data_IF_985011703835
#
_entry.id   IF_985011703835
#
_cell.length_a   1.000
_cell.length_b   1.000
_cell.length_c   1.000
_cell.angle_alpha   90.00
_cell.angle_beta   90.00
_cell.angle_gamma   90.00
#
_symmetry.space_group_name_H-M   'P 1'
#
loop_
_entity.id
_entity.type
_entity.pdbx_description
1 polymer ?
#
# COMPACT_ATOMS: atom_id res chain seq x y z
N UNK A 1 6.81 -11.38 20.30
CA UNK A 1 8.04 -11.01 19.91
C UNK A 1 8.86 -9.79 20.90
N UNK A 2 9.86 -10.27 20.67
CA UNK A 2 11.13 -9.30 21.98
C UNK A 2 11.61 -8.54 20.71
N UNK A 3 11.63 -6.84 21.40
CA UNK A 3 11.89 -5.94 20.57
C UNK A 3 13.29 -5.32 21.56
N UNK A 4 14.03 -4.71 21.26
CA UNK A 4 15.41 -4.47 22.51
C UNK A 4 14.89 -2.93 22.31
N UNK A 5 15.36 -1.89 23.41
CA UNK A 5 15.25 -0.33 23.85
C UNK A 5 16.24 -0.29 23.08
N UNK A 6 16.49 0.84 22.64
CA UNK A 6 17.38 1.52 21.82
C UNK A 6 18.29 3.06 22.92
N UNK A 7 17.49 3.21 23.62
CA UNK A 7 18.02 4.76 24.49
C UNK A 7 18.29 4.60 25.86
N UNK A 8 20.11 4.86 25.46
CA UNK A 8 21.27 4.95 26.65
C UNK A 8 20.57 3.61 28.26
N UNK A 9 21.63 2.93 28.54
CA UNK A 9 21.76 2.97 29.68
C UNK A 9 21.04 1.53 30.72
N UNK A 10 19.65 1.18 29.95
CA UNK A 10 18.70 0.54 30.42
C UNK A 10 18.53 -0.33 29.84
N UNK A 11 18.72 -1.91 30.29
CA UNK A 11 18.54 -3.34 29.91
C UNK A 11 17.31 -3.38 29.37
N UNK A 12 16.02 -2.71 29.78
CA UNK A 12 14.61 -3.12 29.11
C UNK A 12 14.40 -3.10 28.11
N UNK A 13 13.63 -4.23 27.56
CA UNK A 13 12.86 -4.25 26.13
C UNK A 13 10.77 -4.58 26.00
N UNK A 14 10.68 -4.23 24.84
CA UNK A 14 9.24 -4.40 24.84
C UNK A 14 9.17 -5.78 24.61
N UNK A 15 7.53 -6.06 24.89
CA UNK A 15 7.36 -7.69 24.24
C UNK A 15 6.16 -7.29 23.27
N UNK A 16 6.13 -7.47 22.13
CA UNK A 16 4.73 -7.34 21.35
C UNK A 16 4.10 -8.32 21.19
N UNK A 17 3.05 -8.19 21.32
CA UNK A 17 1.66 -9.63 21.59
C UNK A 17 0.81 -9.78 20.27
N UNK A 18 0.93 -10.61 19.50
CA UNK A 18 -0.04 -10.33 17.84
C UNK A 18 -1.44 -10.17 18.31
N UNK A 19 -2.28 -11.02 18.66
CA UNK A 19 -3.16 -10.66 19.37
C UNK A 19 -4.05 -9.98 19.47
N UNK A 20 -3.23 -9.01 20.73
CA UNK A 20 -3.87 -8.19 21.15
C UNK A 20 -3.44 -6.82 20.82
N UNK A 21 -2.59 -6.94 19.84
CA UNK A 21 -1.39 -5.92 19.31
C UNK A 21 -0.58 -5.46 20.41
N UNK A 22 -0.94 -5.58 22.01
CA UNK A 22 -0.38 -4.74 23.17
C UNK A 22 1.50 -4.95 22.73
N UNK A 23 1.99 -3.45 23.50
CA UNK A 23 3.28 -3.51 23.52
C UNK A 23 3.79 -3.23 25.09
N UNK A 24 4.11 -4.56 25.45
CA UNK A 24 4.17 -3.78 26.92
C UNK A 24 6.04 -3.87 27.15
N UNK A 25 6.05 -2.89 27.86
CA UNK A 25 7.53 -2.55 28.00
C UNK A 25 8.24 -3.59 29.06
N UNK A 26 9.21 -4.30 29.19
CA UNK A 26 9.89 -5.53 30.56
C UNK A 26 11.12 -4.81 30.80
N UNK A 27 11.06 -5.16 32.25
CA UNK A 27 12.38 -4.69 32.87
C UNK A 27 13.54 -5.92 32.65
N UNK A 28 14.71 -5.97 32.27
CA UNK A 28 15.72 -7.21 31.73
C UNK A 28 16.53 -7.81 33.26
N UNK A 29 15.71 -6.82 34.66
CA UNK A 29 16.24 -7.57 35.76
C UNK A 29 15.34 -7.94 36.08
N UNK A 30 13.72 -7.51 36.31
CA UNK A 30 12.38 -8.13 36.85
C UNK A 30 12.27 -9.02 36.22
N UNK A 31 12.39 -9.21 34.29
CA UNK A 31 11.56 -9.92 34.43
C UNK A 31 12.49 -10.47 33.34
N UNK A 32 13.27 -10.91 33.61
CA UNK A 32 14.71 -11.64 33.20
C UNK A 32 14.09 -13.64 32.95
N UNK A 33 13.64 -14.00 33.82
CA UNK A 33 13.01 -15.57 33.62
C UNK A 33 12.26 -15.27 32.16
N UNK A 34 11.24 -14.48 32.31
CA UNK A 34 10.11 -14.22 31.15
C UNK A 34 11.12 -13.79 30.14
N UNK A 35 12.09 -13.33 30.00
CA UNK A 35 12.58 -12.79 28.51
C UNK A 35 13.32 -13.97 27.98
N UNK A 36 14.26 -14.80 29.05
CA UNK A 36 15.01 -15.72 28.83
C UNK A 36 14.32 -17.35 28.52
N UNK A 37 12.69 -16.95 28.71
CA UNK A 37 12.17 -18.37 28.54
C UNK A 37 11.16 -17.57 27.19
N UNK A 38 10.70 -16.77 26.76
CA UNK A 38 10.34 -16.42 25.29
C UNK A 38 11.55 -16.23 24.37
N UNK A 39 12.33 -15.77 24.37
CA UNK A 39 13.53 -15.83 23.24
C UNK A 39 13.83 -17.64 23.34
N UNK A 40 13.89 -18.09 24.26
CA UNK A 40 13.94 -19.92 23.54
C UNK A 40 12.62 -20.46 23.27
N UNK A 41 11.63 -20.30 23.04
CA UNK A 41 10.69 -20.20 22.55
C UNK A 41 10.58 -19.79 21.39
N UNK A 42 11.06 -18.46 20.84
CA UNK A 42 11.18 -18.03 19.47
C UNK A 42 12.52 -18.89 18.79
N UNK A 43 13.66 -19.42 19.42
CA UNK A 43 14.75 -20.86 18.72
C UNK A 43 14.08 -21.71 18.27
N UNK A 44 13.01 -21.53 19.49
CA UNK A 44 12.72 -23.29 19.44
C UNK A 44 11.61 -23.98 19.35
N UNK A 45 10.48 -23.32 18.76
CA UNK A 45 9.15 -23.66 18.47
C UNK A 45 8.26 -24.00 19.41
N UNK A 46 8.90 -23.65 20.75
CA UNK A 46 8.00 -24.44 22.43
C UNK A 46 6.86 -23.37 22.48
N UNK A 47 5.96 -24.41 23.20
CA UNK A 47 4.96 -23.44 23.91
C UNK A 47 5.36 -22.35 25.39
N UNK A 48 4.75 -21.82 25.74
CA UNK A 48 5.34 -21.14 27.32
C UNK A 48 4.58 -21.74 28.29
N UNK A 49 5.31 -21.51 28.99
CA UNK A 49 5.00 -22.53 30.63
C UNK A 49 3.79 -22.28 30.66
N UNK A 50 3.20 -22.62 31.77
CA UNK A 50 1.68 -22.34 32.23
C UNK A 50 1.84 -21.10 33.18
N UNK A 51 2.61 -21.09 34.03
CA UNK A 51 3.05 -19.86 34.34
C UNK A 51 3.54 -18.32 33.60
N UNK A 52 3.55 -18.41 32.70
CA UNK A 52 4.16 -17.17 31.68
C UNK A 52 2.83 -16.68 30.64
N UNK A 53 2.00 -18.18 30.32
CA UNK A 53 1.05 -17.74 29.70
C UNK A 53 -0.22 -17.28 30.65
N UNK A 54 0.04 -17.64 32.39
CA UNK A 54 -0.79 -16.94 33.30
C UNK A 54 -0.86 -15.43 33.68
N UNK A 55 0.57 -15.16 33.39
CA UNK A 55 1.24 -13.74 33.54
C UNK A 55 1.12 -12.86 32.47
N UNK A 56 1.56 -13.04 31.46
CA UNK A 56 0.59 -12.56 30.05
C UNK A 56 -0.55 -12.62 30.14
N UNK A 57 -1.38 -13.63 30.45
CA UNK A 57 -2.66 -13.06 30.53
C UNK A 57 -3.50 -12.39 31.49
N UNK A 58 -2.58 -11.91 32.64
CA UNK A 58 -3.28 -11.16 33.28
C UNK A 58 -3.02 -9.85 33.55
N UNK A 59 -1.48 -9.43 32.83
CA UNK A 59 -1.26 -8.11 32.30
C UNK A 59 -2.09 -7.80 30.78
N UNK A 60 -2.47 -8.75 30.02
CA UNK A 60 -3.23 -8.59 29.04
C UNK A 60 -4.49 -8.77 28.77
N UNK A 61 -5.47 -9.42 29.56
CA UNK A 61 -6.55 -9.87 29.67
C UNK A 61 -7.32 -7.86 30.09
N UNK A 62 -7.09 -7.28 30.69
CA UNK A 62 -7.41 -5.88 30.64
C UNK A 62 -7.11 -4.74 30.00
N UNK A 63 -6.47 -5.26 29.00
CA UNK A 63 -6.43 -3.50 28.00
C UNK A 63 -7.35 -4.34 26.95
N UNK A 64 -7.86 -2.93 26.76
CA UNK A 64 -9.28 -3.04 26.18
C UNK A 64 -8.63 -2.93 24.52
N UNK A 65 -9.46 -3.83 23.65
CA UNK A 65 -9.37 -4.47 22.45
C UNK A 65 -9.98 -3.08 22.06
N UNK A 66 -9.59 -1.95 21.15
CA UNK A 66 -10.32 -0.97 20.34
C UNK A 66 -10.51 -1.84 19.02
N UNK A 67 -11.49 -2.49 18.99
CA UNK A 67 -12.24 -3.19 18.31
C UNK A 67 -13.45 -2.07 17.47
N UNK A 68 -11.94 -1.48 16.83
CA UNK A 68 -12.11 -0.92 15.21
C UNK A 68 -12.56 -1.79 14.43
N UNK A 69 -13.27 -2.73 14.51
CA UNK A 69 -14.04 -3.52 13.26
C UNK A 69 -14.21 -2.45 12.18
N UNK A 70 -13.73 -2.46 11.35
CA UNK A 70 -14.00 -1.91 9.52
C UNK A 70 -15.42 -1.84 9.65
N UNK A 71 -15.70 -0.09 10.54
CA UNK A 71 -16.75 0.96 10.75
C UNK A 71 -17.65 0.49 9.29
N UNK A 72 -16.71 0.15 8.53
CA UNK A 72 -17.55 0.16 6.69
C UNK A 72 -18.62 -0.93 7.12
N UNK A 73 -18.62 -1.76 7.60
CA UNK A 73 -19.81 -2.84 7.68
C UNK A 73 -21.02 -2.31 8.41
N UNK A 74 -21.11 -1.25 8.84
CA UNK A 74 -21.85 -0.35 10.15
C UNK A 74 -22.95 0.74 9.23
N UNK A 75 -21.71 1.16 8.16
CA UNK A 75 -22.35 2.81 7.30
C UNK A 75 -23.32 2.43 6.24
N UNK A 76 -24.64 2.94 6.20
CA UNK A 76 -25.32 2.65 4.65
C UNK A 76 -24.83 3.36 3.80
N UNK A 77 -24.05 4.22 3.69
CA UNK A 77 -23.23 4.74 2.51
C UNK A 77 -21.83 4.64 2.62
N UNK A 78 -21.11 4.21 2.00
CA UNK A 78 -19.63 4.18 1.94
C UNK A 78 -19.00 4.76 0.60
N UNK A 79 -17.95 5.38 1.29
CA UNK A 79 -17.42 6.44 0.16
C UNK A 79 -17.06 5.72 -1.30
N UNK A 80 -17.24 5.74 -2.51
CA UNK A 80 -16.50 4.75 -3.25
C UNK A 80 -15.15 5.32 -4.27
N UNK A 81 -14.42 4.44 -4.15
CA UNK A 81 -12.83 4.46 -5.08
C UNK A 81 -13.30 3.59 -6.44
N UNK A 82 -13.32 4.60 -7.54
CA UNK A 82 -13.25 4.11 -8.79
C UNK A 82 -12.11 4.39 -9.69
N UNK A 83 -11.36 3.25 -9.98
CA UNK A 83 -10.57 3.18 -10.97
C UNK A 83 -10.76 3.34 -12.36
N UNK A 84 -10.13 4.22 -12.92
CA UNK A 84 -10.89 4.53 -14.43
C UNK A 84 -9.34 4.26 -15.42
N UNK A 85 -9.14 2.99 -15.64
CA UNK A 85 -7.88 2.77 -16.72
C UNK A 85 -8.67 3.40 -18.06
N UNK A 86 -7.98 4.46 -18.32
CA UNK A 86 -8.45 5.39 -19.66
C UNK A 86 -7.83 5.42 -20.42
N UNK A 87 -6.54 4.48 -20.47
CA UNK A 87 -5.88 4.01 -21.90
C UNK A 87 -4.60 2.78 -21.56
N UNK A 88 -4.75 1.99 -22.20
CA UNK A 88 -3.45 0.69 -22.02
C UNK A 88 -2.43 0.84 -22.38
N UNK A 89 -1.88 2.28 -23.06
CA UNK A 89 -0.81 3.02 -23.97
C UNK A 89 -0.11 3.93 -22.48
N UNK A 90 1.46 3.77 -22.95
CA UNK A 90 2.00 4.13 -22.09
C UNK A 90 3.48 4.64 -22.68
N UNK A 91 3.69 5.57 -22.57
CA UNK A 91 5.06 6.36 -23.18
C UNK A 91 6.39 5.26 -22.45
N UNK A 92 6.46 5.03 -21.70
CA UNK A 92 7.44 3.78 -20.83
C UNK A 92 7.12 2.49 -21.19
N UNK A 93 7.91 1.79 -20.83
CA UNK A 93 8.06 0.22 -20.93
C UNK A 93 8.72 -0.54 -19.85
N UNK A 94 8.14 -0.38 -18.76
CA UNK A 94 8.64 -0.69 -17.44
C UNK A 94 8.32 -2.98 -17.20
N UNK A 95 8.93 -3.34 -17.54
CA UNK A 95 9.21 -4.67 -17.83
C UNK A 95 8.63 -5.59 -16.42
N UNK A 96 8.16 -4.94 -15.39
CA UNK A 96 7.21 -5.37 -14.26
C UNK A 96 6.02 -5.00 -14.52
N UNK A 97 5.58 -4.03 -15.10
CA UNK A 97 4.17 -3.34 -15.27
C UNK A 97 3.25 -3.99 -15.24
N UNK A 98 2.32 -4.26 -14.92
CA UNK A 98 0.79 -4.74 -14.95
C UNK A 98 0.02 -4.04 -16.40
N UNK A 99 -0.31 -3.19 -16.22
CA UNK A 99 -1.23 -2.05 -16.39
C UNK A 99 -1.11 -1.79 -18.05
N UNK A 100 0.06 -1.93 -18.71
CA UNK A 100 0.17 -1.60 -19.71
C UNK A 100 -0.10 -2.51 -20.96
N UNK A 101 -0.32 -2.47 -21.97
CA UNK A 101 -0.31 -3.85 -23.24
C UNK A 101 0.65 -3.80 -23.82
N UNK A 102 1.24 -5.31 -23.62
CA UNK A 102 2.21 -5.81 -24.27
C UNK A 102 1.64 -6.91 -25.59
N UNK A 103 2.22 -6.64 -26.80
CA UNK A 103 2.04 -7.43 -27.94
C UNK A 103 1.75 -8.51 -27.50
N UNK A 104 -0.20 -9.32 -27.97
CA UNK A 104 -0.66 -10.73 -27.83
C UNK A 104 -1.21 -10.51 -26.29
N UNK A 105 -1.06 -9.83 -25.47
CA UNK A 105 -2.18 -9.48 -24.72
C UNK A 105 -2.92 -9.32 -24.06
N UNK A 106 -3.84 -8.83 -23.24
CA UNK A 106 -5.31 -8.76 -23.54
C UNK A 106 -5.41 -7.14 -22.92
N UNK A 107 -5.97 -6.49 -23.59
CA UNK A 107 -6.30 -5.14 -24.18
C UNK A 107 -7.89 -4.77 -23.71
N UNK A 108 -7.97 -3.48 -22.93
CA UNK A 108 -8.93 -2.97 -22.79
C UNK A 108 -9.38 -1.70 -23.47
N UNK A 109 -10.55 -1.48 -23.68
CA UNK A 109 -11.44 -0.43 -24.83
C UNK A 109 -10.94 0.93 -24.26
N UNK A 110 -10.27 1.88 -24.62
CA UNK A 110 -10.25 3.35 -24.13
C UNK A 110 -11.10 4.13 -24.10
N UNK A 111 -11.71 4.95 -22.86
CA UNK A 111 -12.60 5.58 -23.12
C UNK A 111 -12.58 6.70 -24.38
N UNK A 112 -14.12 7.01 -24.33
CA UNK A 112 -14.65 7.77 -24.96
C UNK A 112 -14.91 9.17 -24.25
N UNK A 113 -15.22 10.18 -24.94
CA UNK A 113 -16.05 11.23 -23.65
C UNK A 113 -17.18 10.57 -23.14
N UNK A 114 -18.24 10.14 -24.38
CA UNK A 114 -19.91 9.09 -24.01
C UNK A 114 -19.50 8.46 -22.79
N UNK A 115 -18.60 7.42 -22.97
CA UNK A 115 -18.47 6.47 -22.26
C UNK A 115 -18.04 6.62 -20.53
N UNK A 116 -17.43 7.78 -20.32
CA UNK A 116 -16.91 8.60 -19.57
C UNK A 116 -18.30 9.38 -18.76
N UNK A 117 -19.11 9.80 -19.91
CA UNK A 117 -20.56 11.07 -19.01
C UNK A 117 -21.60 9.52 -18.79
N UNK A 118 -21.95 8.50 -19.43
CA UNK A 118 -22.53 7.81 -19.25
C UNK A 118 -21.83 7.28 -18.04
N UNK A 119 -20.87 7.11 -17.23
CA UNK A 119 -20.13 6.26 -16.26
C UNK A 119 -20.75 7.51 -15.22
N UNK A 120 -20.50 8.60 -15.41
CA UNK A 120 -20.37 9.74 -14.04
C UNK A 120 -22.19 9.63 -13.51
N UNK A 121 -22.64 9.38 -15.03
CA UNK A 121 -23.97 10.07 -14.02
C UNK A 121 -24.62 8.30 -13.30
N UNK A 122 -23.83 7.35 -13.71
CA UNK A 122 -24.29 6.03 -13.53
C UNK A 122 -23.60 6.25 -11.82
N UNK A 123 -22.62 6.23 -11.64
CA UNK A 123 -21.87 6.89 -10.21
C UNK A 123 -22.40 7.52 -9.53
N UNK A 124 -23.06 8.42 -9.74
CA UNK A 124 -23.82 9.56 -9.36
C UNK A 124 -25.10 8.71 -8.71
N UNK A 125 -26.10 8.20 -9.81
CA UNK A 125 -26.84 7.41 -9.54
C UNK A 125 -26.84 6.35 -8.21
N UNK A 126 -25.53 5.49 -8.24
CA UNK A 126 -25.33 4.62 -6.86
C UNK A 126 -24.55 5.11 -6.22
N UNK A 127 -24.15 6.25 -6.00
CA UNK A 127 -23.54 6.96 -4.68
C UNK A 127 -24.41 8.22 -3.94
N UNK A 128 -25.63 7.81 -4.12
CA UNK A 128 -25.92 9.29 -3.60
C UNK A 128 -26.10 9.68 -2.00
N UNK A 129 -25.58 10.36 -1.54
CA UNK A 129 -24.95 11.50 -0.44
C UNK A 129 -23.59 10.81 0.28
N UNK A 130 -22.90 10.50 -0.54
CA UNK A 130 -21.68 9.93 -0.63
C UNK A 130 -20.50 10.66 -1.71
N UNK A 131 -19.45 11.17 -1.35
CA UNK A 131 -18.67 11.35 -2.60
C UNK A 131 -17.95 10.37 -3.16
N UNK A 132 -17.86 9.97 -4.17
CA UNK A 132 -16.63 9.00 -5.53
C UNK A 132 -15.69 9.76 -5.79
N UNK A 133 -14.28 9.01 -5.30
CA UNK A 133 -13.02 9.42 -5.58
C UNK A 133 -13.09 8.78 -6.89
N UNK A 134 -12.54 9.40 -7.79
CA UNK A 134 -12.61 8.84 -9.54
C UNK A 134 -10.72 8.86 -9.71
N UNK A 135 -10.26 7.62 -9.64
CA UNK A 135 -8.96 7.46 -10.05
C UNK A 135 -8.56 6.89 -11.00
N UNK A 136 -7.77 8.26 -12.03
CA UNK A 136 -7.76 8.30 -13.25
C UNK A 136 -6.30 7.07 -13.32
N UNK A 137 -5.91 6.11 -14.12
CA UNK A 137 -5.51 5.16 -14.20
C UNK A 137 -5.16 4.44 -15.85
N UNK A 138 -4.07 3.50 -16.04
CA UNK A 138 -3.98 2.92 -17.24
C UNK A 138 -2.26 2.85 -17.18
N UNK A 139 -2.48 2.31 -18.60
CA UNK A 139 -0.67 2.77 -19.03
C UNK A 139 0.12 4.07 -18.26
N UNK A 140 -0.29 4.78 -19.32
CA UNK A 140 -0.18 6.15 -18.79
C UNK A 140 -1.18 7.76 -19.11
N UNK A 141 -1.97 7.61 -17.87
CA UNK A 141 -3.59 8.43 -18.21
C UNK A 141 -3.24 9.83 -18.56
N UNK A 142 -1.82 10.71 -19.00
CA UNK A 142 -1.47 11.68 -18.88
C UNK A 142 -1.62 11.72 -20.64
N UNK A 143 -1.42 10.91 -21.56
CA UNK A 143 -1.57 10.45 -22.84
C UNK A 143 -2.73 11.20 -23.18
N UNK A 144 -4.37 10.60 -22.73
CA UNK A 144 -5.23 11.29 -22.47
C UNK A 144 -5.96 12.56 -21.78
N UNK A 145 -5.28 13.26 -21.40
CA UNK A 145 -5.26 14.60 -20.72
C UNK A 145 -6.56 15.30 -20.75
N UNK A 146 -6.96 15.36 -22.28
CA UNK A 146 -7.92 16.04 -22.88
C UNK A 146 -9.06 15.08 -22.16
N UNK A 147 -9.43 13.82 -22.63
CA UNK A 147 -10.50 13.04 -21.51
C UNK A 147 -10.48 13.51 -20.17
N UNK A 148 -9.50 13.45 -19.28
CA UNK A 148 -9.37 13.78 -18.01
C UNK A 148 -10.48 15.52 -17.57
N UNK A 149 -9.32 16.18 -18.40
CA UNK A 149 -10.00 17.48 -18.05
C UNK A 149 -11.31 17.43 -18.57
N UNK A 150 -12.04 16.83 -19.52
CA UNK A 150 -13.36 16.99 -20.31
C UNK A 150 -14.17 16.14 -19.11
N UNK A 151 -13.89 15.06 -18.63
CA UNK A 151 -14.64 14.59 -17.52
C UNK A 151 -14.70 15.37 -16.63
N UNK A 152 -14.14 16.30 -15.81
CA UNK A 152 -14.47 17.34 -14.89
C UNK A 152 -14.49 18.61 -15.16
N UNK A 153 -14.63 18.78 -16.83
CA UNK A 153 -15.48 19.81 -16.91
C UNK A 153 -17.26 19.47 -17.00
N UNK A 154 -17.24 17.83 -17.44
CA UNK A 154 -18.58 17.94 -17.95
C UNK A 154 -19.26 17.27 -16.21
N UNK A 155 -18.25 17.06 -15.03
CA UNK A 155 -19.07 16.59 -13.50
C UNK A 155 -19.42 17.88 -13.31
N UNK A 156 -18.54 19.41 -13.26
CA UNK A 156 -18.57 20.65 -12.98
C UNK A 156 -20.11 21.85 -13.76
N UNK A 157 -19.88 21.15 -15.34
CA UNK A 157 -21.53 21.38 -16.09
C UNK A 157 -22.44 20.95 -15.34
N UNK A 158 -22.97 19.79 -14.81
CA UNK A 158 -23.65 18.87 -14.41
C UNK A 158 -24.20 19.45 -12.92
N UNK A 159 -23.29 20.46 -12.12
CA UNK A 159 -23.41 20.90 -10.73
C UNK A 159 -23.04 19.52 -9.82
N UNK A 160 -22.10 18.86 -10.08
CA UNK A 160 -21.78 17.61 -9.53
C UNK A 160 -20.29 17.81 -8.84
N UNK A 161 -20.05 18.63 -8.66
CA UNK A 161 -18.51 19.01 -8.38
C UNK A 161 -18.37 18.22 -6.43
N UNK A 162 -18.98 18.37 -5.74
CA UNK A 162 -19.44 18.26 -5.02
C UNK A 162 -19.42 16.21 -4.51
N UNK A 163 -19.86 16.27 -5.41
CA UNK A 163 -20.12 14.49 -5.58
C UNK A 163 -18.71 13.87 -6.05
N UNK A 164 -17.84 14.68 -6.43
CA UNK A 164 -16.75 14.15 -7.04
C UNK A 164 -15.20 14.43 -6.43
N UNK A 165 -13.91 13.58 -6.25
CA UNK A 165 -12.96 13.84 -5.79
C UNK A 165 -11.85 12.95 -6.50
N UNK A 166 -11.01 14.16 -7.12
CA UNK A 166 -10.02 13.16 -8.27
C UNK A 166 -8.33 13.10 -7.95
N UNK A 167 -8.13 11.27 -8.25
CA UNK A 167 -6.78 11.70 -8.09
C UNK A 167 -6.28 10.88 -9.41
N UNK A 168 -5.13 10.61 -9.64
CA UNK A 168 -4.30 9.99 -10.42
C UNK A 168 -2.76 9.72 -10.32
N UNK A 169 -3.05 8.25 -11.25
CA UNK A 169 -1.46 7.46 -11.05
C UNK A 169 -0.90 7.97 -12.43
N UNK A 170 0.40 9.13 -12.20
CA UNK A 170 1.29 9.02 -13.46
C UNK A 170 2.77 8.82 -13.21
N UNK A 171 3.31 8.37 -14.63
CA UNK A 171 4.82 8.22 -14.61
C UNK A 171 5.45 9.32 -14.62
N UNK A 172 4.69 10.44 -14.89
CA UNK A 172 5.58 12.04 -14.19
C UNK A 172 5.58 12.77 -15.49
N UNK A 173 6.64 11.58 -16.58
CA UNK A 173 6.73 12.16 -17.70
C UNK A 173 6.62 13.24 -18.53
N UNK A 174 5.20 13.11 -18.51
CA UNK A 174 4.25 14.11 -19.38
C UNK A 174 3.58 15.29 -18.47
N UNK A 175 4.10 16.04 -17.60
CA UNK A 175 3.56 17.17 -16.75
C UNK A 175 4.34 18.37 -17.74
N UNK A 176 3.46 19.09 -17.03
CA UNK A 176 3.35 20.80 -17.97
C UNK A 176 3.09 21.26 -17.13
N UNK A 177 2.72 22.81 -16.94
CA UNK A 177 2.69 24.17 -16.05
C UNK A 177 1.18 23.88 -16.23
N UNK A 178 0.69 23.75 -18.01
CA UNK A 178 -1.16 23.67 -18.19
C UNK A 178 -1.40 22.26 -17.22
N UNK A 179 -0.78 21.23 -17.19
CA UNK A 179 -1.69 19.84 -16.36
C UNK A 179 -1.07 20.28 -14.95
N UNK A 180 -0.35 20.89 -14.51
CA UNK A 180 0.07 21.13 -13.06
C UNK A 180 -0.96 22.40 -12.69
N UNK A 181 -1.19 23.24 -13.04
CA UNK A 181 -2.14 24.39 -12.88
C UNK A 181 -3.64 23.49 -12.83
N UNK A 182 -4.05 22.62 -13.92
CA UNK A 182 -5.23 22.35 -14.12
C UNK A 182 -5.26 21.14 -12.57
N UNK A 183 -4.52 20.53 -12.39
CA UNK A 183 -4.24 19.38 -11.06
C UNK A 183 -4.32 20.34 -9.71
N UNK A 184 -3.70 21.43 -9.48
CA UNK A 184 -4.00 23.06 -8.41
C UNK A 184 -5.26 23.26 -8.22
N UNK A 185 -5.94 23.23 -9.27
CA UNK A 185 -7.36 24.26 -9.69
C UNK A 185 -8.39 23.40 -9.22
N UNK A 186 -7.92 21.94 -9.56
CA UNK A 186 -9.25 21.08 -9.21
C UNK A 186 -8.95 19.68 -8.58
N UNK A 187 -8.00 20.25 -7.11
CA UNK A 187 -7.88 19.41 -6.21
C UNK A 187 -7.18 18.09 -6.50
N UNK A 188 -6.83 17.96 -7.03
CA UNK A 188 -6.15 16.40 -7.92
C UNK A 188 -4.95 15.99 -6.93
N UNK A 189 -5.58 14.47 -6.22
CA UNK A 189 -4.79 14.13 -5.31
C UNK A 189 -3.73 13.04 -6.31
N UNK A 190 -2.39 13.60 -6.51
CA UNK A 190 -1.31 13.02 -7.42
C UNK A 190 -0.38 11.84 -6.75
N UNK A 191 -0.50 10.89 -7.59
CA UNK A 191 0.30 9.65 -7.64
C UNK A 191 1.58 9.68 -8.61
N UNK A 192 2.42 10.10 -7.80
CA UNK A 192 3.55 10.28 -8.60
C UNK A 192 4.51 9.03 -8.94
N UNK A 193 4.73 8.12 -9.92
CA UNK A 193 5.25 6.80 -10.30
C UNK A 193 6.65 6.66 -10.20
N UNK A 194 8.10 7.02 -9.64
CA UNK A 194 9.25 6.91 -9.25
C UNK A 194 9.90 5.83 -8.78
N UNK A 195 11.00 5.17 -8.85
CA UNK A 195 11.25 3.86 -8.31
C UNK A 195 12.60 3.91 -7.39
N UNK A 196 12.89 5.40 -7.63
CA UNK A 196 14.13 5.46 -6.82
C UNK A 196 15.44 6.50 -7.94
N UNK A 197 16.29 6.81 -7.14
CA UNK A 197 17.14 7.62 -8.21
C UNK A 197 17.96 6.82 -9.66
N UNK A 198 18.89 7.46 -10.60
CA UNK A 198 19.48 6.70 -11.60
C UNK A 198 20.50 6.01 -10.91
N UNK A 199 20.15 4.81 -11.87
CA UNK A 199 20.89 3.28 -11.43
C UNK A 199 20.32 1.76 -12.39
N UNK A 200 21.05 1.16 -12.73
CA UNK A 200 20.91 -0.06 -13.32
C UNK A 200 19.99 -0.66 -13.31
N UNK A 201 19.31 -0.78 -11.98
CA UNK A 201 17.88 -1.66 -12.16
C UNK A 201 16.90 -0.59 -11.69
N UNK A 202 16.91 0.56 -12.51
CA UNK A 202 15.60 1.60 -12.95
C UNK A 202 15.29 1.18 -14.01
N UNK A 203 14.26 0.83 -14.10
CA UNK A 203 13.51 -0.17 -14.86
C UNK A 203 12.50 0.60 -15.37
N UNK A 204 12.10 2.55 -15.00
CA UNK A 204 11.43 2.97 -15.68
C UNK A 204 11.99 4.04 -16.89
N UNK A 205 12.20 2.91 -18.13
CA UNK A 205 12.68 3.32 -19.26
C UNK A 205 11.53 3.52 -20.41
N UNK A 206 11.88 4.78 -21.21
CA UNK A 206 10.99 5.28 -22.23
C UNK A 206 11.31 4.42 -23.31
N UNK A 207 10.68 4.14 -24.16
CA UNK A 207 10.36 3.49 -25.45
C UNK A 207 11.94 3.05 -26.14
N UNK A 208 12.18 4.23 -26.30
CA UNK A 208 13.56 4.19 -26.47
C UNK A 208 15.07 3.63 -25.51
N UNK A 209 14.59 3.32 -24.77
CA UNK A 209 15.95 2.55 -23.48
C UNK A 209 16.08 4.08 -22.80
N UNK A 210 16.04 5.23 -22.88
CA UNK A 210 16.53 6.04 -22.30
C UNK A 210 15.82 5.83 -20.58
N UNK A 211 16.66 6.45 -19.59
CA UNK A 211 16.05 6.56 -17.98
C UNK A 211 14.91 7.77 -17.83
N UNK A 212 14.20 7.87 -17.20
CA UNK A 212 12.79 8.44 -17.06
C UNK A 212 13.39 9.75 -15.88
N UNK A 213 14.09 9.36 -15.18
CA UNK A 213 14.57 9.79 -13.85
C UNK A 213 14.96 11.07 -14.09
N UNK A 214 15.95 11.62 -14.65
CA UNK A 214 15.98 13.01 -14.81
C UNK A 214 14.89 13.78 -15.44
N UNK A 215 14.13 13.08 -16.57
CA UNK A 215 12.67 13.88 -16.71
C UNK A 215 11.66 14.00 -15.28
N UNK A 216 11.30 13.08 -14.28
CA UNK A 216 10.26 13.17 -13.66
C UNK A 216 11.27 14.27 -12.26
N UNK A 217 12.64 14.09 -12.29
CA UNK A 217 13.07 14.75 -11.20
C UNK A 217 12.66 16.05 -11.37
N UNK A 218 12.93 16.88 -12.75
CA UNK A 218 12.35 17.92 -13.30
C UNK A 218 11.35 18.12 -13.36
N UNK A 219 10.32 17.12 -13.26
CA UNK A 219 8.77 17.83 -13.01
C UNK A 219 8.56 17.81 -12.01
N UNK A 220 8.76 17.18 -10.68
CA UNK A 220 8.70 17.03 -8.94
C UNK A 220 9.13 18.78 -9.08
N UNK A 221 10.11 19.26 -9.42
CA UNK A 221 10.00 20.79 -9.10
C UNK A 221 9.24 21.62 -9.26
N UNK A 222 8.46 21.15 -10.91
CA UNK A 222 7.10 22.00 -11.11
C UNK A 222 5.98 21.56 -10.31
N UNK A 223 5.89 20.50 -10.09
CA UNK A 223 4.54 20.10 -8.97
C UNK A 223 4.92 20.96 -7.98
N UNK A 224 6.11 21.29 -7.55
CA UNK A 224 6.10 22.01 -6.33
C UNK A 224 6.01 23.31 -6.22
N UNK A 225 6.60 23.53 -7.51
CA UNK A 225 5.71 25.22 -8.26
C UNK A 225 4.97 25.91 -7.93
N UNK A 226 4.06 24.78 -8.65
CA UNK A 226 2.44 24.88 -8.56
C UNK A 226 1.62 24.54 -7.32
N UNK A 227 2.46 24.14 -6.11
CA UNK A 227 1.78 24.09 -5.04
C UNK A 227 0.65 22.58 -5.16
N UNK A 228 1.00 21.79 -6.25
CA UNK A 228 0.19 20.68 -6.32
C UNK A 228 0.79 19.45 -5.25
N UNK A 229 -0.66 18.67 -4.49
CA UNK A 229 -0.24 17.67 -3.52
C UNK A 229 -0.13 16.46 -4.02
N UNK A 230 1.01 16.17 -4.08
CA UNK A 230 1.46 14.60 -4.61
C UNK A 230 2.36 14.13 -3.31
N UNK A 231 1.94 12.41 -3.59
CA UNK A 231 3.11 11.34 -3.42
C UNK A 231 3.94 10.60 -4.15
N UNK A 232 5.16 10.46 -3.79
CA UNK A 232 6.30 9.38 -5.00
C UNK A 232 5.69 7.59 -4.40
N UNK A 233 5.66 6.86 -5.38
CA UNK A 233 5.04 5.52 -5.18
C UNK A 233 6.22 4.86 -5.87
N UNK A 234 6.80 4.22 -5.22
CA UNK A 234 8.00 3.20 -5.78
C UNK A 234 7.67 1.81 -5.65
N UNK A 235 8.31 1.32 -7.34
CA UNK A 235 8.17 -0.40 -7.10
C UNK A 235 9.45 -0.92 -6.92
N UNK A 236 9.97 -1.68 -6.19
CA UNK A 236 11.10 -2.46 -5.91
C UNK A 236 10.51 -4.29 -6.36
N UNK A 237 11.77 -4.20 -7.53
CA UNK A 237 11.74 -5.33 -7.87
C UNK A 237 12.93 -6.27 -6.80
N UNK A 238 12.70 -7.70 -7.59
CA UNK A 238 13.45 -9.06 -6.49
C UNK A 238 14.67 -8.54 -6.63
N UNK A 239 15.47 -8.48 -7.90
CA UNK A 239 16.91 -8.19 -8.05
C UNK A 239 17.53 -6.78 -7.62
N UNK A 240 16.73 -5.39 -7.18
CA UNK A 240 17.14 -4.00 -6.74
C UNK A 240 18.05 -4.09 -5.41
N UNK A 241 19.15 -4.54 -5.78
CA UNK A 241 20.21 -4.25 -4.29
C UNK A 241 20.17 -2.96 -3.71
N UNK A 242 19.51 -1.99 -4.03
CA UNK A 242 19.68 -0.64 -3.44
C UNK A 242 17.98 0.19 -2.57
N UNK A 243 17.91 -1.00 -2.23
CA UNK A 243 16.52 -0.58 -1.12
C UNK A 243 17.20 0.09 -0.36
N UNK A 244 17.85 -0.05 0.43
CA UNK A 244 18.06 1.27 1.45
C UNK A 244 18.43 2.81 0.85
N UNK A 245 19.07 3.09 0.18
CA UNK A 245 19.61 3.95 -0.63
C UNK A 245 18.22 4.41 -1.46
N UNK A 246 17.24 3.44 -1.98
CA UNK A 246 15.83 4.38 -2.16
C UNK A 246 15.41 5.01 -1.42
N UNK A 247 15.06 4.54 -0.24
CA UNK A 247 14.35 5.12 0.86
C UNK A 247 15.57 6.42 1.00
N UNK A 248 16.75 6.41 1.12
CA UNK A 248 16.80 7.61 1.67
C UNK A 248 16.65 8.54 0.49
N UNK A 249 17.35 8.14 -0.79
CA UNK A 249 16.83 9.16 -1.69
C UNK A 249 15.37 10.10 -1.31
N UNK A 250 14.81 9.25 -1.32
CA UNK A 250 13.21 9.72 -0.67
C UNK A 250 13.10 10.50 0.23
N UNK A 251 13.85 10.49 1.30
CA UNK A 251 13.89 11.14 2.55
C UNK A 251 14.39 12.30 1.94
N UNK A 252 15.35 12.63 1.62
CA UNK A 252 16.18 13.29 0.72
C UNK A 252 15.39 14.44 -0.10
N UNK A 253 14.48 14.24 -0.83
CA UNK A 253 13.28 15.05 -1.09
C UNK A 253 12.61 15.63 -0.87
N UNK A 254 12.19 15.10 1.02
CA UNK A 254 11.20 15.92 1.72
C UNK A 254 9.74 15.75 1.03
N UNK A 255 9.37 14.81 0.05
CA UNK A 255 7.60 14.73 -0.21
C UNK A 255 7.46 13.09 0.06
N UNK A 256 6.11 13.11 0.93
CA UNK A 256 5.58 12.14 1.28
C UNK A 256 5.74 10.78 0.12
N UNK A 257 5.90 9.38 0.29
CA UNK A 257 6.29 8.67 -0.35
C UNK A 257 6.07 6.79 0.38
N UNK A 258 6.20 6.07 -0.52
CA UNK A 258 5.24 4.83 -0.39
C UNK A 258 5.98 3.62 -1.23
N UNK A 259 6.72 2.59 -0.89
CA UNK A 259 7.46 1.92 -1.51
C UNK A 259 6.24 0.37 -1.75
N UNK A 260 6.41 0.03 -2.75
CA UNK A 260 5.62 -1.60 -2.63
C UNK A 260 6.82 -2.44 -3.61
N UNK A 261 6.96 -3.80 -3.50
CA UNK A 261 7.53 -4.90 -3.75
C UNK A 261 6.77 -5.36 -5.09
N UNK A 262 7.36 -5.46 -6.02
CA UNK A 262 6.73 -5.62 -7.52
C UNK A 262 6.40 -7.23 -7.38
N UNK A 263 5.13 -7.47 -8.04
CA UNK A 263 5.05 -9.38 -7.86
C UNK A 263 4.05 -9.71 -9.21
N UNK A 264 3.89 -10.94 -9.23
CA UNK A 264 3.94 -11.43 -10.79
C UNK A 264 2.21 -10.82 -11.49
N UNK A 265 2.04 -10.84 -12.21
CA UNK A 265 0.95 -10.67 -12.84
C UNK A 265 0.57 -10.76 -14.45
N UNK A 266 -0.63 -11.46 -14.70
CA UNK A 266 -0.55 -12.37 -16.23
C UNK A 266 -0.14 -10.57 -17.40
N UNK A 267 0.14 -9.69 -17.22
CA UNK A 267 0.70 -8.73 -17.81
C UNK A 267 2.25 -8.20 -17.96
N UNK A 268 2.60 -8.93 -16.90
CA UNK A 268 3.87 -8.40 -16.40
C UNK A 268 4.88 -9.29 -17.87
N UNK A 269 6.01 -8.28 -18.31
CA UNK A 269 6.83 -9.06 -19.63
C UNK A 269 8.06 -9.56 -18.97
N UNK A 270 8.48 -9.13 -17.80
CA UNK A 270 9.76 -10.02 -17.08
C UNK A 270 8.91 -10.22 -15.33
N UNK A 271 8.31 -11.77 -15.64
CA UNK A 271 7.89 -12.18 -14.41
C UNK A 271 9.53 -12.80 -13.19
N UNK A 272 10.61 -12.37 -13.38
CA UNK A 272 11.30 -12.96 -12.88
C UNK A 272 11.81 -11.67 -11.92
N UNK A 273 11.38 -10.40 -12.12
CA UNK A 273 11.61 -8.96 -11.54
C UNK A 273 10.68 -9.41 -10.52
N UNK A 274 9.48 -10.41 -9.88
CA UNK A 274 8.68 -10.52 -9.38
C UNK A 274 8.66 -11.91 -8.29
N UNK A 275 9.50 -12.00 -8.64
CA UNK A 275 9.83 -13.65 -7.56
C UNK A 275 10.77 -13.13 -6.91
N UNK A 276 11.01 -13.31 -5.65
CA UNK A 276 11.93 -13.30 -4.34
C UNK A 276 12.81 -14.57 -3.94
N UNK A 277 13.77 -14.39 -3.73
CA UNK A 277 14.47 -15.53 -3.23
C UNK A 277 15.15 -15.36 -1.37
N UNK A 278 15.52 -16.29 -1.13
CA UNK A 278 16.05 -15.74 0.35
C UNK A 278 17.30 -15.23 0.23
N UNK A 279 18.11 -14.79 -1.09
CA UNK A 279 18.69 -13.86 -1.00
C UNK A 279 18.07 -12.19 -1.12
N UNK A 280 17.55 -12.16 -1.37
CA UNK A 280 15.99 -11.23 -1.58
C UNK A 280 15.89 -10.59 -0.31
N UNK A 281 15.36 -11.74 0.76
CA UNK A 281 14.88 -11.37 2.21
C UNK A 281 16.30 -10.92 2.96
N UNK A 282 17.29 -11.08 2.64
CA UNK A 282 18.59 -10.71 3.47
C UNK A 282 18.62 -9.31 2.99
N UNK A 283 18.56 -9.17 1.68
CA UNK A 283 18.90 -7.63 1.31
C UNK A 283 17.31 -6.92 1.80
N UNK A 284 16.44 -7.32 1.65
CA UNK A 284 15.58 -6.49 2.67
C UNK A 284 15.75 -6.22 4.47
N UNK A 285 16.00 -7.40 4.65
CA UNK A 285 16.61 -7.37 6.20
C UNK A 285 17.70 -6.61 6.63
N UNK A 286 18.63 -6.74 5.90
CA UNK A 286 20.13 -5.73 5.88
C UNK A 286 19.37 -4.20 5.58
N UNK A 287 18.82 -3.96 4.37
CA UNK A 287 18.47 -2.51 4.27
C UNK A 287 17.48 -2.06 5.36
N UNK A 288 16.15 -2.27 6.02
CA UNK A 288 15.42 -2.18 6.74
C UNK A 288 16.55 -2.10 8.45
N UNK A 289 17.35 -2.92 8.46
CA UNK A 289 18.24 -2.70 9.62
C UNK A 289 19.32 -1.17 9.35
N UNK A 290 19.64 -0.67 8.58
CA UNK A 290 20.56 0.37 8.14
C UNK A 290 19.38 1.13 8.08
N UNK A 291 18.41 1.40 7.82
CA UNK A 291 17.34 2.31 7.43
C UNK A 291 16.53 2.78 9.05
N UNK A 292 16.56 1.68 9.84
CA UNK A 292 16.18 1.91 11.41
C UNK A 292 17.35 2.81 12.02
N UNK A 293 18.50 2.71 11.86
CA UNK A 293 19.40 3.03 12.23
C UNK A 293 19.55 4.89 12.40
N UNK A 294 19.12 5.37 10.88
CA UNK A 294 19.10 6.67 10.21
C UNK A 294 17.86 7.25 11.17
N UNK A 295 16.87 5.99 11.31
CA UNK A 295 15.53 6.86 11.34
C UNK A 295 15.70 6.64 13.19
N UNK A 296 16.53 6.62 13.79
CA UNK A 296 16.63 6.42 15.18
C UNK A 296 17.72 7.95 15.32
N UNK A 297 18.42 8.18 14.28
CA UNK A 297 19.36 9.59 14.52
C UNK A 297 17.88 10.81 14.00
N UNK A 298 17.42 10.18 13.02
CA UNK A 298 16.06 11.49 12.45
C UNK A 298 15.33 12.03 13.70
N UNK A 299 14.73 10.78 14.52
CA UNK A 299 13.33 11.04 15.98
C UNK A 299 14.58 11.55 16.93
N UNK A 300 15.79 11.09 16.81
CA UNK A 300 16.34 11.85 17.87
C UNK A 300 16.64 13.58 18.23
N UNK A 301 16.87 13.68 16.65
CA UNK A 301 16.67 15.55 16.17
C UNK A 301 15.32 15.71 16.56
N UNK A 302 14.62 15.29 16.12
CA UNK A 302 12.79 15.36 16.01
C UNK A 302 12.74 16.45 14.39
N UNK A 303 13.33 15.35 13.68
CA UNK A 303 12.95 15.18 12.47
C UNK A 303 11.64 14.78 11.67
N UNK A 304 11.04 15.57 10.81
CA UNK A 304 10.45 14.74 10.07
C UNK A 304 10.64 12.99 9.19
N UNK A 305 9.97 12.30 8.96
CA UNK A 305 10.19 10.79 8.20
C UNK A 305 8.92 11.18 7.25
N UNK A 306 9.34 11.01 5.95
CA UNK A 306 8.47 11.38 4.97
C UNK A 306 8.05 10.03 4.19
N UNK A 307 8.58 8.69 4.52
CA UNK A 307 7.62 7.70 4.69
C UNK A 307 6.58 7.25 4.85
N UNK A 308 4.97 7.73 4.49
CA UNK A 308 3.85 7.58 4.55
C UNK A 308 3.12 6.27 5.47
N UNK A 309 3.64 5.33 5.12
CA UNK A 309 3.17 4.22 5.82
C UNK A 309 3.28 3.82 7.32
N UNK A 310 4.68 4.72 7.65
CA UNK A 310 4.96 4.95 8.66
C UNK A 310 3.96 5.63 9.84
N UNK A 311 3.06 6.38 9.46
CA UNK A 311 2.00 7.33 9.99
C UNK A 311 1.17 6.16 9.90
N UNK A 312 0.77 4.90 8.84
CA UNK A 312 -0.51 4.46 9.30
C UNK A 312 -0.18 3.18 10.00
N UNK A 313 0.73 2.86 10.07
CA UNK A 313 1.09 2.36 10.72
C UNK A 313 1.25 2.38 12.68
N UNK A 314 1.94 3.52 12.58
CA UNK A 314 1.96 3.86 13.94
C UNK A 314 0.27 4.46 14.52
N UNK A 315 -0.49 4.71 13.85
CA UNK A 315 -2.30 4.82 14.00
C UNK A 315 -2.71 3.17 14.34
N UNK A 316 -2.33 2.50 13.90
CA UNK A 316 -2.43 1.02 13.73
C UNK A 316 -2.05 0.75 15.31
N UNK A 317 -0.91 0.80 16.44
CA UNK A 317 0.15 0.25 16.78
C UNK A 317 -0.79 0.96 18.40
N UNK A 318 -0.80 2.56 18.21
CA UNK A 318 -1.06 3.53 18.80
C UNK A 318 -2.63 2.95 19.22
N UNK A 319 -3.27 2.91 18.77
CA UNK A 319 -4.88 2.39 18.96
C UNK A 319 -5.31 0.97 19.25
N UNK A 320 -4.10 0.01 18.91
CA UNK A 320 -4.72 -0.89 18.98
C UNK A 320 -5.27 -1.63 17.98
N UNK A 321 -5.18 -1.30 16.87
CA UNK A 321 -6.98 -1.50 15.43
C UNK A 321 -6.37 -2.64 15.15
N UNK A 322 -7.31 -3.43 15.44
CA UNK A 322 -7.21 -4.84 14.54
C UNK A 322 -7.90 -4.65 13.37
N UNK A 323 -6.98 -5.07 12.38
CA UNK A 323 -7.24 -5.14 11.25
C UNK A 323 -7.36 -6.74 10.49
N UNK A 324 -8.69 -6.86 10.28
CA UNK A 324 -9.47 -8.08 10.10
C UNK A 324 -8.72 -7.98 8.39
N UNK A 325 -9.06 -7.24 7.89
CA UNK A 325 -8.63 -7.31 6.24
C UNK A 325 -7.76 -6.59 5.85
N UNK A 326 -6.63 -6.97 4.95
CA UNK A 326 -5.75 -5.89 4.45
C UNK A 326 -5.85 -4.81 3.46
N UNK A 327 -6.86 -4.89 2.67
CA UNK A 327 -7.65 -4.36 1.93
C UNK A 327 -8.89 -4.07 1.67
N UNK A 328 -9.25 -2.94 0.61
CA UNK A 328 -10.59 -2.73 0.71
C UNK A 328 -11.03 -3.23 -0.69
N UNK A 329 -10.31 -3.84 -1.79
CA UNK A 329 -10.56 -3.93 -3.19
C UNK A 329 -12.07 -4.76 -2.97
N UNK A 330 -12.75 -4.69 -3.77
CA UNK A 330 -14.72 -5.06 -3.68
C UNK A 330 -15.41 -4.75 -2.83
N UNK A 331 -15.00 -3.81 -1.72
CA UNK A 331 -15.73 -3.32 -0.85
C UNK A 331 -16.30 -1.83 -1.25
N UNK A 332 -15.15 -1.23 -1.19
CA UNK A 332 -15.62 0.59 -1.72
C UNK A 332 -14.47 0.96 -2.75
N UNK A 333 -13.63 0.15 -3.28
CA UNK A 333 -12.47 0.23 -4.08
C UNK A 333 -12.58 -0.95 -5.49
N UNK A 334 -12.90 -0.24 -6.30
CA UNK A 334 -12.99 -1.23 -7.64
C UNK A 334 -12.67 -0.76 -8.73
N UNK A 335 -11.96 -0.93 -10.02
CA UNK A 335 -11.70 -0.95 -11.27
C UNK A 335 -12.78 -1.22 -12.49
N UNK A 336 -13.20 0.09 -12.97
CA UNK A 336 -14.31 -0.11 -14.06
C UNK A 336 -13.80 0.47 -15.56
N UNK A 337 -13.80 -0.79 -16.58
CA UNK A 337 -13.54 -0.81 -17.92
C UNK A 337 -14.31 0.10 -18.60
N UNK A 338 -14.18 0.57 -19.71
CA UNK A 338 -15.04 1.80 -20.98
C UNK A 338 -16.28 0.85 -20.99
N UNK A 339 -16.53 -0.53 -20.74
CA UNK A 339 -17.63 -1.13 -21.80
C UNK A 339 -18.11 -1.79 -20.19
N UNK A 340 -18.19 -0.82 -18.99
CA UNK A 340 -18.33 -1.26 -17.96
C UNK A 340 -18.67 -2.37 -17.06
N UNK A 341 -17.61 -3.33 -17.64
CA UNK A 341 -16.96 -4.39 -16.49
C UNK A 341 -16.31 -3.87 -15.45
N UNK A 342 -16.87 -4.70 -13.99
CA UNK A 342 -16.37 -4.29 -12.91
C UNK A 342 -15.45 -5.12 -12.94
N UNK A 343 -13.83 -4.38 -12.01
CA UNK A 343 -12.96 -5.98 -11.18
C UNK A 343 -13.01 -5.04 -9.88
N UNK A 344 -12.45 -6.25 -8.59
CA UNK A 344 -12.35 -5.26 -7.32
C UNK A 344 -11.15 -4.88 -7.26
N UNK A 345 -9.98 -5.15 -8.22
CA UNK A 345 -9.00 -4.36 -8.13
C UNK A 345 -8.09 -4.39 -9.75
N UNK A 346 -7.01 -3.28 -9.71
CA UNK A 346 -6.90 -3.00 -11.51
C UNK A 346 -5.71 -3.72 -11.67
N UNK A 347 -4.96 -4.73 -10.69
CA UNK A 347 -4.24 -5.65 -11.20
C UNK A 347 -4.95 -6.73 -11.63
N UNK A 348 -6.31 -7.43 -12.18
CA UNK A 348 -6.85 -8.27 -12.34
C UNK A 348 -7.83 -7.95 -13.53
N UNK A 349 -7.64 -6.53 -13.84
CA UNK A 349 -8.17 -5.81 -14.93
C UNK A 349 -7.96 -6.84 -16.50
N UNK A 350 -7.34 -7.56 -16.49
CA UNK A 350 -6.60 -8.23 -17.63
C UNK A 350 -6.97 -9.37 -17.95
N UNK A 351 -7.49 -9.69 -16.95
CA UNK A 351 -8.47 -11.48 -16.98
C UNK A 351 -10.31 -11.32 -16.99
N UNK A 352 -10.23 -11.79 -18.04
CA UNK A 352 -12.28 -11.10 -18.09
C UNK A 352 -12.58 -12.57 -17.08
N UNK A 353 -12.49 -13.79 -16.69
CA UNK A 353 -12.88 -14.65 -15.55
C UNK A 353 -12.90 -13.60 -14.39
N UNK A 354 -11.98 -12.72 -13.64
CA UNK A 354 -11.93 -11.73 -13.00
C UNK A 354 -13.28 -10.54 -13.01
N UNK A 355 -13.80 -10.64 -13.76
CA UNK A 355 -15.09 -9.25 -13.77
C UNK A 355 -16.30 -9.96 -13.10
N UNK A 356 -16.85 -9.32 -12.09
CA UNK A 356 -17.67 -9.32 -10.95
C UNK A 356 -18.85 -9.04 -11.39
N UNK A 357 -19.08 -8.17 -12.33
CA UNK A 357 -20.37 -7.87 -13.33
C UNK A 357 -20.36 -6.63 -13.81
N UNK A 358 -21.45 -6.24 -14.22
CA UNK A 358 -21.35 -4.32 -15.25
C UNK A 358 -21.95 -3.39 -14.65
N UNK A 359 -21.10 -2.22 -14.54
CA UNK A 359 -21.34 -1.22 -14.26
C UNK A 359 -23.10 -0.49 -14.31
N UNK A 360 -23.34 -0.84 -15.90
CA UNK A 360 -24.50 -0.60 -16.44
C UNK A 360 -25.85 -1.26 -15.91
N UNK A 361 -26.11 -2.56 -15.24
CA UNK A 361 -26.32 -3.49 -14.80
C UNK A 361 -27.35 -2.97 -13.58
N UNK A 362 -28.66 -3.01 -13.73
CA UNK A 362 -29.58 -2.00 -12.20
C UNK A 362 -29.32 -3.33 -11.33
N UNK A 363 -28.93 -4.17 -11.29
CA UNK A 363 -29.18 -5.51 -10.33
C UNK A 363 -27.56 -5.84 -9.78
N UNK A 364 -26.52 -5.04 -10.22
CA UNK A 364 -25.35 -4.78 -9.91
C UNK A 364 -25.27 -4.32 -8.11
N UNK A 365 -24.85 -4.40 -7.10
CA UNK A 365 -24.63 -3.41 -5.96
C UNK A 365 -23.55 -3.60 -5.60
N UNK A 366 -22.77 -3.00 -5.31
CA UNK A 366 -21.96 -2.48 -4.26
C UNK A 366 -21.81 -3.13 -2.67
N UNK A 367 -20.87 -3.38 -2.43
CA UNK A 367 -21.15 -3.84 -0.92
C UNK A 367 -19.71 -4.89 0.03
N UNK A 368 -20.01 -4.93 1.26
CA UNK A 368 -18.54 -5.88 1.78
C UNK A 368 -18.61 -6.86 1.48
N UNK A 369 -20.15 -7.69 0.85
CA UNK A 369 -20.21 -8.91 0.67
C UNK A 369 -19.20 -9.37 -0.65
N UNK A 370 -18.41 -8.49 -1.46
CA UNK A 370 -17.81 -8.30 -2.70
C UNK A 370 -16.51 -8.06 -2.48
N UNK A 371 -15.74 -8.33 -1.32
CA UNK A 371 -14.55 -8.49 -0.74
C UNK A 371 -13.63 -8.83 -1.27
N UNK A 372 -12.27 -8.95 -2.04
CA UNK A 372 -11.02 -9.62 -1.82
C UNK A 372 -10.56 -10.11 -0.97
N UNK A 373 -10.25 -9.57 -0.32
CA UNK A 373 -9.41 -9.80 1.07
C UNK A 373 -10.47 -10.71 2.40
N UNK A 374 -10.05 -11.73 1.87
CA UNK A 374 -10.73 -12.98 3.65
C UNK A 374 -10.55 -12.07 4.41
N UNK A 375 -10.91 -12.71 5.66
CA UNK A 375 -10.65 -12.12 7.06
C UNK A 375 -9.62 -12.63 7.15
N UNK A 376 -9.22 -12.96 8.74
CA UNK A 376 -7.87 -13.17 9.15
C UNK A 376 -8.42 -14.56 9.64
N UNK A 377 -9.64 -15.06 10.19
CA UNK A 377 -9.78 -16.49 10.87
C UNK A 377 -10.47 -17.69 9.17
N UNK A 378 -10.87 -16.36 7.90
CA UNK A 378 -10.71 -17.41 6.63
C UNK A 378 -9.50 -17.84 6.18
N UNK A 379 -8.12 -17.90 6.19
CA UNK A 379 -6.84 -17.74 6.10
C UNK A 379 -6.52 -19.02 6.84
N UNK A 380 -4.73 -19.51 5.71
CA UNK A 380 -4.18 -20.66 6.38
C UNK A 380 -3.85 -20.64 7.65
N UNK A 381 -4.13 -21.24 8.31
CA UNK A 381 -3.79 -21.52 9.91
C UNK A 381 -2.09 -20.59 10.30
N UNK A 382 -1.85 -21.29 9.37
CA UNK A 382 -0.27 -20.06 9.66
C UNK A 382 -0.13 -18.88 9.56
N UNK A 383 -1.11 -18.06 9.03
CA UNK A 383 -1.48 -16.93 9.17
C UNK A 383 -2.29 -16.40 10.43
N UNK A 384 -3.28 -16.94 10.70
CA UNK A 384 -4.36 -17.16 12.16
C UNK A 384 -3.15 -16.78 12.77
N UNK A 385 -2.11 -17.62 13.37
CA UNK A 385 -1.28 -17.83 14.16
C UNK A 385 -0.49 -16.90 14.44
N UNK A 386 0.30 -16.13 13.02
CA UNK A 386 1.51 -15.27 12.79
C UNK A 386 1.34 -14.09 13.59
N UNK A 387 2.29 -13.82 14.34
CA UNK A 387 2.61 -12.64 14.98
C UNK A 387 2.24 -11.41 14.22
N UNK A 388 2.51 -11.06 13.19
CA UNK A 388 2.04 -9.82 12.28
C UNK A 388 0.81 -10.19 11.40
N UNK A 389 -0.34 -11.01 11.81
CA UNK A 389 -1.89 -11.17 11.49
C UNK A 389 -2.01 -9.74 11.38
N UNK A 390 -2.16 -9.09 12.30
CA UNK A 390 -2.93 -7.68 12.31
C UNK A 390 -2.49 -6.73 11.66
N UNK A 391 -1.17 -6.60 11.28
CA UNK A 391 -0.39 -5.60 10.39
C UNK A 391 0.00 -6.00 9.02
N UNK A 392 0.11 -7.47 8.26
CA UNK A 392 -0.10 -7.72 7.68
C UNK A 392 -1.50 -8.38 6.94
N UNK A 393 -2.60 -8.77 7.74
CA UNK A 393 -3.81 -9.07 7.26
C UNK A 393 -3.55 -10.16 6.45
N UNK A 394 -2.66 -11.09 6.32
CA UNK A 394 -2.58 -12.30 5.14
C UNK A 394 -1.74 -11.92 3.70
N UNK A 395 -1.80 -10.40 3.15
CA UNK A 395 -1.05 -10.18 2.12
C UNK A 395 -1.43 -9.46 1.14
N UNK A 396 -0.88 -9.35 -0.11
CA UNK A 396 -1.93 -8.65 -1.08
C UNK A 396 -2.97 -9.81 -1.58
N UNK A 397 -4.22 -9.45 -1.66
CA UNK A 397 -5.12 -10.53 -2.04
C UNK A 397 -5.03 -10.90 -3.57
N UNK A 398 -4.23 -10.05 -4.52
CA UNK A 398 -4.30 -9.74 -6.21
C UNK A 398 -3.05 -10.46 -6.04
N UNK A 399 -2.04 -10.29 -5.76
CA UNK A 399 -0.74 -11.07 -5.84
C UNK A 399 -1.00 -12.65 -5.25
N UNK A 400 -2.02 -13.47 -4.38
CA UNK A 400 -2.23 -14.56 -4.26
C UNK A 400 -2.84 -15.25 -5.60
N UNK A 401 -3.80 -14.01 -5.91
CA UNK A 401 -4.70 -15.02 -6.96
C UNK A 401 -3.88 -14.95 -8.42
N UNK A 402 -2.97 -13.59 -8.24
CA UNK A 402 -1.98 -13.83 -9.87
C UNK A 402 -0.84 -15.53 -9.44
N UNK A 403 -1.05 -15.44 -8.35
CA UNK A 403 -0.22 -17.41 -8.14
C UNK A 403 -0.50 -18.15 -7.71
N UNK A 404 -1.80 -18.32 -7.35
CA UNK A 404 -2.56 -19.71 -6.98
C UNK A 404 -3.68 -19.98 -6.98
N UNK A 405 -4.75 -18.82 -7.45
CA UNK A 405 -5.98 -18.48 -7.78
C UNK A 405 -6.54 -18.40 -6.40
N UNK A 406 -6.24 -18.62 -5.24
CA UNK A 406 -7.04 -18.46 -3.76
C UNK A 406 -6.07 -17.67 -2.95
N UNK A 407 -7.33 -17.28 -2.33
CA UNK A 407 -7.18 -15.37 -1.37
C UNK A 407 -7.05 -16.08 0.03
N UNK A 408 -7.72 -16.97 0.37
CA UNK A 408 -6.93 -17.50 1.27
C UNK A 408 -5.21 -18.51 2.14
N UNK A 409 -4.99 -18.47 0.84
CA UNK A 409 -3.52 -19.10 0.94
C UNK A 409 -2.62 -17.58 0.90
N UNK A 410 -1.31 -18.56 2.27
CA UNK A 410 -0.17 -17.27 1.95
C UNK A 410 -0.10 -17.02 1.08
N UNK A 411 1.28 -15.86 1.14
CA UNK A 411 2.00 -15.61 0.44
C UNK A 411 2.92 -16.92 -0.02
N UNK A 412 3.87 -16.56 -1.08
CA UNK A 412 5.17 -17.38 -1.08
C UNK A 412 6.08 -17.03 0.15
N UNK A 413 6.93 -18.39 0.54
CA UNK A 413 7.35 -17.86 1.62
C UNK A 413 8.53 -16.87 1.89
N UNK A 414 9.11 -16.90 0.71
CA UNK A 414 9.86 -15.47 0.14
C UNK A 414 9.23 -14.12 0.17
N UNK A 415 7.76 -14.23 0.34
CA UNK A 415 7.03 -12.94 0.19
C UNK A 415 6.66 -12.53 1.32
N UNK A 416 6.48 -13.98 2.35
CA UNK A 416 5.98 -13.92 3.84
C UNK A 416 7.00 -13.23 4.48
N UNK A 417 8.44 -13.21 4.36
CA UNK A 417 9.52 -13.36 5.28
C UNK A 417 9.09 -11.78 4.87
N UNK A 418 9.62 -10.88 3.64
CA UNK A 418 9.83 -9.75 3.76
C UNK A 418 8.31 -9.03 4.04
N UNK A 419 7.45 -9.43 4.19
CA UNK A 419 5.86 -8.73 5.06
C UNK A 419 6.41 -8.88 6.20
N UNK A 420 6.88 -9.84 6.85
CA UNK A 420 7.21 -9.98 8.71
C UNK A 420 8.33 -8.81 8.50
N UNK A 421 9.38 -9.39 7.85
CA UNK A 421 10.72 -8.09 8.14
C UNK A 421 10.13 -6.68 7.67
N UNK A 422 9.21 -6.11 7.15
CA UNK A 422 9.11 -4.86 7.48
C UNK A 422 7.42 -4.32 8.64
N UNK A 423 6.83 -5.70 9.03
CA UNK A 423 6.13 -5.62 10.20
C UNK A 423 7.29 -5.28 11.22
N UNK A 424 7.92 -6.25 11.31
CA UNK A 424 9.23 -6.17 12.73
C UNK A 424 10.07 -4.54 11.84
N UNK A 425 10.19 -4.05 11.30
CA UNK A 425 10.87 -2.56 11.21
C UNK A 425 9.69 -1.89 11.72
N UNK A 426 8.57 -1.53 11.20
CA UNK A 426 7.48 -0.72 11.65
C UNK A 426 7.07 -0.63 13.21
N UNK A 427 7.10 -1.98 13.28
CA UNK A 427 7.14 -1.81 14.93
C UNK A 427 8.42 -1.03 15.84
N UNK A 428 9.57 -1.72 15.22
CA UNK A 428 11.20 -1.14 15.97
C UNK A 428 10.66 0.90 15.60
N UNK A 429 10.44 1.24 14.41
CA UNK A 429 10.24 2.32 14.37
C UNK A 429 9.13 3.07 15.33
N UNK A 430 8.43 2.69 15.61
CA UNK A 430 7.28 2.85 16.36
C UNK A 430 7.72 2.97 17.53
N UNK A 431 8.39 1.97 18.08
CA UNK A 431 9.46 1.66 20.02
C UNK A 431 10.42 2.99 19.85
N UNK A 432 10.71 3.51 18.80
CA UNK A 432 11.57 4.34 18.86
C UNK A 432 11.49 5.53 19.14
N UNK A 433 10.06 5.84 18.57
CA UNK A 433 9.30 6.79 18.17
C UNK A 433 8.28 7.16 20.09
N UNK A 434 8.00 6.11 20.37
CA UNK A 434 7.80 6.50 21.86
C UNK A 434 8.66 6.63 22.69
N UNK A 435 9.72 5.98 22.74
CA UNK A 435 11.25 6.52 23.65
C UNK A 435 11.35 7.92 23.90
N UNK A 436 11.65 8.50 22.26
CA UNK A 436 12.03 10.15 21.86
C UNK A 436 11.01 10.39 22.79
N UNK A 437 9.73 10.38 22.83
CA UNK A 437 8.45 10.99 23.27
C UNK A 437 8.36 11.32 24.57
N UNK A 438 8.92 10.11 25.82
CA UNK A 438 9.34 10.09 27.14
C UNK A 438 10.24 10.92 27.97
N UNK A 439 11.51 10.88 26.70
CA UNK A 439 12.75 11.80 26.93
C UNK A 439 12.68 12.99 27.24
N UNK A 440 11.42 13.57 26.23
CA UNK A 440 11.58 15.26 26.39
C UNK A 440 10.33 15.94 27.06
N UNK A 441 10.01 14.78 28.39
CA UNK A 441 9.05 15.48 29.35
C UNK A 441 9.93 15.95 30.47
#
# INVERSE_FOLDING_TARGET
MILPKYIDGDLSSYLYEGETMALLELDAKEDEALINELVSIEDSSGNLTQDTSELLSDNIKDLPLNSYTNQIEKTKVLPLSVILPITSSCNLKCPYCFAQTTEGKFSFKNYSDSDIEKLIQRLYKINQGATTLLIFFGGEPLLNFNLIRNTVNYINSKGLKDNFCYSITTNGTLLSHEIADFFKENDFAVLLSMDGYENEFNYRKFRNGKSSVSRVLGNIELLKAHEVSFEIRATITSDNPYIYETYRFFEELKIPYTLAFAYPSDNTSNQTLTTYSNESIERVRCSMAKLLLDYKDTLKKGEKIYNNVLTSQFSLFEYRMIRERICSGGVNYYTVLADGSIFKCAHLMNNKADIIGNIYDDNFHFGANLAIAPNINELEEKCQRCWAKHICSGGCPAQKLSLSRKVEQSLPEANCGIEKILSEFYLKVYTLFKQTRQCGN
#
